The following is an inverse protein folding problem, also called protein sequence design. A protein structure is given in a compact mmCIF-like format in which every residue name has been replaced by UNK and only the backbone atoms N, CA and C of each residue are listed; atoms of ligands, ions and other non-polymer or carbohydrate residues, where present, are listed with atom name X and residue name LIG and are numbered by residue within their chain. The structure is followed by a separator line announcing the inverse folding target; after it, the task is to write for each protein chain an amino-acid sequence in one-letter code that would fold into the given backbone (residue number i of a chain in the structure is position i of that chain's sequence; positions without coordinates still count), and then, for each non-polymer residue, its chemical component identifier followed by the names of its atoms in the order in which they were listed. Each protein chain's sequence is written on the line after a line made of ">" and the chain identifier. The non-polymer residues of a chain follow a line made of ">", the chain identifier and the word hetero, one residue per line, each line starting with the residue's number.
data_IF_618457445065
#
_entry.id   IF_618457445065
#
_cell.length_a   1.000
_cell.length_b   1.000
_cell.length_c   1.000
_cell.angle_alpha   90.00
_cell.angle_beta   90.00
_cell.angle_gamma   90.00
#
_symmetry.space_group_name_H-M   'P 1'
#
loop_
_entity.id
_entity.type
_entity.pdbx_description
1 polymer ?
#
# COMPACT_ATOMS: atom_id res chain seq x y z
N UNK A 1 1.13 2.23 1.88
CA UNK A 1 1.35 1.21 0.11
C UNK A 1 1.83 1.61 -0.99
N UNK A 2 2.76 1.47 -1.96
CA UNK A 2 2.94 2.40 -2.63
C UNK A 2 2.78 1.57 -4.25
N UNK A 3 3.01 1.67 -5.32
CA UNK A 3 2.84 1.63 -6.71
C UNK A 3 4.31 1.56 -7.67
N UNK A 4 4.90 1.08 -8.40
CA UNK A 4 5.56 1.87 -9.14
C UNK A 4 5.65 0.98 -10.78
N UNK A 5 5.76 1.77 -11.88
CA UNK A 5 5.55 1.46 -13.35
C UNK A 5 6.92 1.25 -13.46
N UNK A 6 7.21 -0.11 -14.30
CA UNK A 6 8.29 -0.37 -14.70
C UNK A 6 8.38 -0.07 -16.08
N UNK A 7 9.43 0.17 -16.79
CA UNK A 7 9.68 0.48 -18.44
C UNK A 7 8.84 -0.55 -19.04
N UNK A 8 8.43 -1.80 -18.91
CA UNK A 8 7.81 -2.98 -19.86
C UNK A 8 6.30 -2.47 -19.39
N UNK A 9 5.90 -1.65 -18.85
CA UNK A 9 4.30 -1.82 -18.65
C UNK A 9 4.06 -2.43 -17.50
N UNK A 10 4.20 -3.17 -16.67
CA UNK A 10 3.60 -4.06 -15.61
C UNK A 10 4.15 -3.00 -14.49
N UNK A 11 2.90 -2.91 -13.75
CA UNK A 11 2.88 -2.28 -12.33
C UNK A 11 2.57 -3.23 -10.96
N UNK A 12 4.22 -2.78 -10.31
CA UNK A 12 4.04 -3.28 -9.46
C UNK A 12 3.72 -2.69 -7.85
N UNK A 13 3.41 -3.52 -7.10
CA UNK A 13 3.12 -2.52 -5.71
C UNK A 13 4.32 -3.43 -4.42
N UNK A 14 4.02 -2.41 -3.51
CA UNK A 14 5.04 -2.57 -2.26
C UNK A 14 4.04 -2.30 -0.71
N UNK A 15 4.10 -3.63 -0.08
CA UNK A 15 2.97 -3.47 1.19
C UNK A 15 3.70 -3.65 2.41
N UNK A 16 3.56 -2.92 3.25
CA UNK A 16 4.02 -3.04 4.83
C UNK A 16 2.70 -2.94 5.38
N UNK A 17 2.82 -4.12 6.75
CA UNK A 17 1.95 -3.96 7.64
C UNK A 17 2.61 -3.95 9.37
N UNK A 18 2.19 -3.02 9.89
CA UNK A 18 2.99 -2.03 11.04
C UNK A 18 1.73 -2.42 12.06
N UNK A 19 2.25 -2.48 13.20
CA UNK A 19 1.84 -2.19 14.13
C UNK A 19 1.45 -0.84 14.61
N UNK A 20 1.09 -0.27 15.94
CA UNK A 20 0.93 0.68 16.34
C UNK A 20 2.25 1.27 16.85
N UNK A 21 3.10 0.48 17.45
CA UNK A 21 4.48 0.81 17.94
C UNK A 21 5.60 0.86 16.54
N UNK A 22 4.98 0.47 15.34
CA UNK A 22 5.84 0.66 14.36
C UNK A 22 6.87 -0.19 14.25
N UNK A 23 6.53 -1.37 14.72
CA UNK A 23 6.84 -2.55 14.37
C UNK A 23 6.63 -3.19 13.44
N UNK A 24 7.43 -3.58 11.84
CA UNK A 24 7.24 -4.32 11.13
C UNK A 24 6.63 -5.47 11.14
N UNK A 25 5.47 -6.42 10.95
CA UNK A 25 4.50 -7.22 11.01
C UNK A 25 4.29 -8.05 9.55
N UNK A 26 4.58 -7.33 8.62
CA UNK A 26 3.86 -8.06 7.77
C UNK A 26 4.56 -7.07 6.25
N UNK A 27 4.97 -7.91 5.20
CA UNK A 27 5.27 -6.60 4.02
C UNK A 27 4.23 -7.84 2.81
N UNK A 28 4.22 -7.47 1.81
CA UNK A 28 4.17 -8.15 0.55
C UNK A 28 4.19 -7.13 -1.10
N UNK A 29 4.39 -7.79 -1.77
CA UNK A 29 4.89 -7.48 -3.09
C UNK A 29 3.41 -8.06 -4.34
N UNK A 30 3.20 -7.17 -5.25
CA UNK A 30 2.35 -7.62 -5.95
C UNK A 30 2.92 -7.13 -7.72
N UNK A 31 2.08 -8.16 -8.64
CA UNK A 31 2.62 -7.53 -10.10
C UNK A 31 1.13 -7.33 -10.48
N UNK A 32 0.83 -6.26 -11.26
CA UNK A 32 -0.43 -6.39 -12.30
C UNK A 32 0.02 -5.81 -13.43
N UNK A 33 -1.01 -6.29 -14.69
CA UNK A 33 -0.76 -5.56 -15.95
C UNK A 33 -1.82 -4.99 -16.33
N UNK A 34 -1.94 -3.65 -16.98
CA UNK A 34 -3.10 -2.93 -17.20
C UNK A 34 -2.60 -1.64 -17.74
N UNK A 35 -3.61 -0.62 -16.79
CA UNK A 35 -3.46 0.77 -17.82
C UNK A 35 -2.23 1.69 -17.28
N UNK A 36 -1.64 2.64 -18.16
CA UNK A 36 -0.64 3.15 -17.95
C UNK A 36 -0.87 4.45 -17.00
N UNK A 37 -2.37 4.93 -16.22
CA UNK A 37 -2.84 5.67 -15.50
C UNK A 37 -1.91 5.39 -13.96
N UNK A 38 -1.33 6.64 -13.67
CA UNK A 38 -0.90 5.93 -12.58
C UNK A 38 -1.95 5.92 -11.38
N UNK A 39 -2.90 6.60 -11.58
CA UNK A 39 -4.07 6.53 -10.19
C UNK A 39 -4.53 4.94 -10.42
N UNK A 40 -4.07 4.61 -11.49
CA UNK A 40 -5.17 2.57 -11.67
C UNK A 40 -3.42 2.00 -10.47
N UNK A 41 -2.24 2.09 -11.00
CA UNK A 41 -1.39 1.26 -10.59
C UNK A 41 -1.65 1.75 -8.49
N UNK A 42 -2.06 2.89 -7.88
CA UNK A 42 -2.30 3.39 -6.76
C UNK A 42 -3.31 3.13 -6.05
N UNK A 43 -4.22 2.41 -7.00
CA UNK A 43 -5.44 2.17 -6.74
C UNK A 43 -5.36 0.73 -6.78
N UNK A 44 -5.03 -0.43 -7.33
CA UNK A 44 -4.18 -1.77 -7.48
C UNK A 44 -3.42 -2.05 -5.96
N UNK A 45 -2.39 -1.20 -5.59
CA UNK A 45 -1.88 -1.21 -4.46
C UNK A 45 -2.71 -1.24 -3.11
N UNK A 46 -3.68 -0.16 -3.06
CA UNK A 46 -4.63 -0.80 -2.00
C UNK A 46 -5.58 -1.90 -2.35
N UNK A 47 -5.77 -2.12 -3.12
CA UNK A 47 -6.56 -3.39 -3.49
C UNK A 47 -5.87 -4.64 -3.00
N UNK A 48 -4.29 -4.50 -3.10
CA UNK A 48 -3.48 -5.66 -2.49
C UNK A 48 -3.48 -5.25 -0.89
N UNK A 49 -3.53 -4.04 -0.67
CA UNK A 49 -3.56 -3.84 0.89
C UNK A 49 -4.71 -4.40 1.57
N UNK A 50 -5.90 -4.20 0.87
CA UNK A 50 -7.49 -5.00 1.17
C UNK A 50 -7.28 -6.74 1.62
N UNK A 51 -6.86 -6.82 -0.12
CA UNK A 51 -6.68 -8.76 0.04
C UNK A 51 -5.68 -8.74 1.41
N UNK A 52 -4.74 -8.38 1.73
CA UNK A 52 -3.83 -8.66 2.86
C UNK A 52 -4.26 -8.45 4.21
N UNK A 53 -5.41 -7.59 4.37
CA UNK A 53 -5.68 -7.75 5.87
C UNK A 53 -7.14 -8.05 6.10
N UNK A 54 -7.77 -8.29 5.20
CA UNK A 54 -8.61 -9.54 5.62
C UNK A 54 -8.14 -11.23 5.00
N UNK A 55 -7.19 -11.42 4.26
CA UNK A 55 -5.99 -12.49 4.60
C UNK A 55 -5.90 -13.08 6.37
N UNK A 56 -5.41 -11.54 6.34
CA UNK A 56 -5.01 -11.55 8.07
C UNK A 56 -5.82 -11.37 9.46
N UNK A 57 -7.09 -10.89 8.74
CA UNK A 57 -8.61 -10.90 9.38
C UNK A 57 -8.00 -9.71 10.58
N UNK A 58 -7.03 -8.29 9.70
CA UNK A 58 -7.24 -7.01 10.84
C UNK A 58 -8.41 -6.39 10.00
N UNK A 59 -9.01 -5.92 11.22
CA UNK A 59 -10.18 -5.04 11.13
C UNK A 59 -9.88 -3.79 11.75
N UNK A 60 -9.20 -3.31 12.44
CA UNK A 60 -9.02 -2.05 12.33
C UNK A 60 -7.46 -1.45 11.98
N UNK A 61 -7.76 -0.93 10.84
CA UNK A 61 -6.17 -0.90 10.36
C UNK A 61 -6.09 0.81 9.57
N UNK A 62 -4.81 1.59 9.35
CA UNK A 62 -4.76 2.38 8.69
C UNK A 62 -4.16 2.22 7.84
N UNK A 63 -4.79 2.70 6.23
CA UNK A 63 -4.26 2.91 4.93
C UNK A 63 -3.72 3.81 4.83
N UNK A 64 -2.45 3.66 4.56
CA UNK A 64 -1.42 5.16 3.85
C UNK A 64 -1.35 5.03 2.63
N UNK A 65 -1.68 5.76 2.16
CA UNK A 65 -1.11 5.68 0.54
C UNK A 65 -0.42 7.60 -0.05
N UNK A 66 0.23 7.89 -0.76
CA UNK A 66 1.00 8.58 -1.48
C UNK A 66 0.12 9.51 -2.10
N UNK A 67 -0.77 8.63 -2.81
CA UNK A 67 -1.72 9.20 -4.04
C UNK A 67 -3.04 9.95 -3.49
N UNK A 68 -3.05 10.81 -3.17
CA UNK A 68 -4.14 11.90 -2.65
C UNK A 68 -5.43 12.08 -3.37
N UNK A 69 -5.01 11.82 -4.45
CA UNK A 69 -6.65 10.99 -5.72
C UNK A 69 -7.15 9.72 -5.28
N UNK A 70 -6.86 9.04 -4.55
CA UNK A 70 -7.15 7.83 -4.61
C UNK A 70 -7.84 7.97 -2.74
N UNK A 71 -7.03 8.52 -2.29
CA UNK A 71 -7.74 8.54 -0.74
C UNK A 71 -8.74 9.60 -0.85
N UNK A 72 -8.65 10.84 -1.45
CA UNK A 72 -10.19 11.90 -2.00
C UNK A 72 -11.26 10.99 -2.19
N UNK A 73 -10.97 10.31 -3.40
CA UNK A 73 -12.11 9.24 -4.00
C UNK A 73 -13.18 7.87 -3.41
N UNK A 74 -11.73 7.91 -2.28
CA UNK A 74 -12.92 7.14 -1.42
C UNK A 74 -13.14 7.80 -0.05
N UNK A 75 -12.51 9.37 0.82
CA UNK A 75 -12.88 9.92 1.45
C UNK A 75 -14.48 10.26 0.92
N UNK A 76 -14.63 11.00 -0.16
CA UNK A 76 -16.17 11.09 -0.64
C UNK A 76 -16.69 10.23 -1.33
N UNK A 77 -16.96 9.30 -1.32
CA UNK A 77 -17.12 7.86 -2.02
C UNK A 77 -17.68 8.60 -3.09
N UNK A 78 -16.88 8.70 -4.24
CA UNK A 78 -16.94 8.79 -5.60
C UNK A 78 -17.32 7.83 -6.32
N UNK A 79 -17.94 7.82 -7.21
CA UNK A 79 -18.50 6.77 -7.98
C UNK A 79 -17.36 7.45 -9.18
N UNK A 80 -16.39 6.59 -9.47
CA UNK A 80 -15.22 6.56 -10.69
C UNK A 80 -15.68 5.67 -11.99
N UNK A 81 -15.60 5.99 -13.20
CA UNK A 81 -15.80 5.31 -14.27
C UNK A 81 -14.62 5.24 -14.85
N UNK A 82 -13.31 4.76 -14.11
CA UNK A 82 -12.26 3.71 -14.87
C UNK A 82 -11.87 2.72 -13.99
N UNK A 83 -10.83 1.86 -15.21
CA UNK A 83 -10.73 0.30 -14.47
C UNK A 83 -10.38 0.47 -13.01
N UNK A 84 -10.55 1.37 -12.59
CA UNK A 84 -9.67 1.46 -10.79
C UNK A 84 -11.02 1.76 -9.79
N UNK A 85 -12.18 2.79 -10.30
CA UNK A 85 -13.24 2.52 -9.52
C UNK A 85 -14.03 1.67 -8.80
N UNK A 86 -14.03 0.26 -9.08
CA UNK A 86 -14.55 -0.76 -8.12
C UNK A 86 -13.33 -0.94 -7.04
N UNK A 87 -12.03 -0.66 -6.90
CA UNK A 87 -11.28 -0.79 -6.24
C UNK A 87 -11.36 0.46 -4.69
N UNK A 88 -12.04 1.58 -5.04
CA UNK A 88 -12.75 2.69 -4.88
C UNK A 88 -13.93 2.04 -3.76
N UNK A 89 -15.17 1.71 -4.58
CA UNK A 89 -16.24 0.93 -4.01
C UNK A 89 -15.85 -0.03 -3.19
N UNK A 90 -15.01 -0.94 -3.24
CA UNK A 90 -14.26 -2.30 -2.27
C UNK A 90 -13.88 -1.42 -0.86
N UNK A 91 -12.66 -0.47 -1.38
CA UNK A 91 -12.26 0.19 -0.01
C UNK A 91 -13.34 1.09 0.63
N UNK A 92 -14.99 1.71 0.30
CA UNK A 92 -15.51 2.07 0.67
C UNK A 92 -16.36 1.24 1.85
N UNK A 93 -16.44 0.12 1.21
CA UNK A 93 -16.99 -1.33 1.56
C UNK A 93 -16.37 -1.31 2.75
N UNK A 94 -15.14 -1.82 2.64
CA UNK A 94 -14.10 -2.48 3.88
C UNK A 94 -14.33 -1.51 5.28
N UNK A 95 -14.47 -0.07 4.45
CA UNK A 95 -14.50 0.84 5.74
C UNK A 95 -15.90 0.98 6.36
N UNK A 96 -16.72 1.00 5.54
CA UNK A 96 -18.16 1.15 6.60
C UNK A 96 -18.16 -0.33 7.08
N UNK A 97 -17.59 -1.93 6.63
CA UNK A 97 -17.97 -2.83 7.63
C UNK A 97 -16.81 -2.66 8.91
N UNK A 98 -15.74 -2.01 8.71
CA UNK A 98 -14.42 -1.40 9.84
C UNK A 98 -14.50 -0.21 10.38
N UNK A 99 -15.32 0.29 10.90
CA UNK A 99 -15.71 1.26 11.89
C UNK A 99 -14.23 2.38 12.53
N UNK A 100 -13.89 1.17 12.87
CA UNK A 100 -12.19 1.61 13.34
C UNK A 100 -11.63 1.71 12.62
N UNK A 101 -11.34 1.35 11.31
CA UNK A 101 -10.10 1.45 10.51
C UNK A 101 -10.77 2.66 9.69
N UNK A 102 -9.43 3.47 8.66
CA UNK A 102 -9.34 4.59 8.26
C UNK A 102 -8.34 4.71 6.93
N UNK A 103 -8.24 5.76 6.21
CA UNK A 103 -7.70 5.61 4.69
C UNK A 103 -6.87 7.13 5.03
N UNK A 104 -5.58 7.16 5.09
CA UNK A 104 -5.14 8.54 4.75
C UNK A 104 -3.94 8.70 3.86
N UNK A 105 -4.01 10.43 3.57
CA UNK A 105 -2.53 10.55 2.59
C UNK A 105 -1.66 10.41 3.41
N UNK A 106 -0.47 10.13 2.86
CA UNK A 106 0.82 10.32 3.62
C UNK A 106 1.80 10.99 2.63
N UNK A 107 2.73 11.77 3.16
CA UNK A 107 4.33 12.27 2.10
C UNK A 107 4.64 11.01 1.85
N UNK A 108 4.86 11.39 0.11
CA UNK A 108 5.72 10.08 -0.08
C UNK A 108 7.63 9.73 0.24
N UNK A 109 7.95 10.77 0.77
CA UNK A 109 9.03 10.65 1.74
C UNK A 109 8.95 9.77 3.19
N UNK A 110 7.46 9.60 3.77
CA UNK A 110 7.62 8.83 4.60
C UNK A 110 6.76 7.49 4.08
N UNK A 111 6.83 7.03 3.13
CA UNK A 111 6.36 6.09 2.36
C UNK A 111 7.22 5.15 2.10
N UNK A 112 8.48 5.81 2.21
CA UNK A 112 9.81 5.47 1.27
C UNK A 112 10.10 3.55 1.32
N UNK A 113 9.26 2.93 2.99
CA UNK A 113 9.72 1.91 2.74
C UNK A 113 8.62 0.88 1.69
N UNK A 114 7.74 1.59 1.48
CA UNK A 114 6.77 1.07 0.71
C UNK A 114 6.89 0.97 -0.61
N UNK A 115 7.54 2.36 -0.83
CA UNK A 115 7.94 2.61 -2.35
C UNK A 115 9.39 1.81 -2.72
N UNK A 116 10.37 1.20 -2.06
CA UNK A 116 11.38 0.10 -2.01
C UNK A 116 10.63 -0.92 -2.48
N UNK A 117 9.55 -1.45 -1.66
CA UNK A 117 9.09 -2.67 -1.92
C UNK A 117 8.95 -2.65 -3.30
N UNK A 118 7.70 -1.69 -3.80
CA UNK A 118 7.42 -1.39 -5.04
C UNK A 118 8.36 -2.05 -6.07
N UNK A 119 9.61 -1.19 -5.81
CA UNK A 119 11.12 -1.07 -6.86
C UNK A 119 11.21 -2.57 -7.05
N UNK A 120 11.19 -3.10 -5.42
CA UNK A 120 12.12 -4.66 -5.45
C UNK A 120 11.13 -5.75 -6.19
N UNK A 121 9.55 -5.45 -6.19
CA UNK A 121 8.64 -6.81 -6.82
C UNK A 121 9.06 -6.41 -8.41
N UNK A 122 9.46 -5.99 -8.70
CA UNK A 122 10.22 -5.92 -10.45
C UNK A 122 11.17 -7.25 -10.68
N UNK A 123 11.74 -7.56 -9.35
CA UNK A 123 13.03 -8.58 -9.24
C UNK A 123 11.99 -10.03 -9.09
N UNK A 124 11.47 -9.71 -8.03
CA UNK A 124 10.42 -10.64 -7.03
C UNK A 124 9.00 -10.38 -6.54
N UNK A 125 8.03 -10.38 -7.64
CA UNK A 125 6.81 -10.16 -7.23
C UNK A 125 5.94 -11.29 -6.55
N UNK A 126 4.76 -10.51 -6.32
CA UNK A 126 3.82 -11.66 -5.55
C UNK A 126 4.56 -12.37 -4.13
N UNK A 127 5.09 -11.84 -3.41
CA UNK A 127 6.00 -12.44 -2.41
C UNK A 127 4.76 -11.98 -1.56
N UNK A 128 4.83 -12.79 -0.21
CA UNK A 128 4.03 -12.19 0.89
C UNK A 128 5.42 -13.06 2.21
N UNK A 129 5.37 -11.79 3.09
CA UNK A 129 6.17 -12.23 4.33
C UNK A 129 5.40 -12.05 5.61
N UNK A 130 4.85 -12.69 6.49
CA UNK A 130 4.18 -12.69 7.26
C UNK A 130 5.75 -13.23 8.51
N UNK A 131 5.24 -11.87 9.35
CA UNK A 131 6.04 -11.85 10.80
C UNK A 131 7.67 -11.68 10.48
N UNK A 132 7.75 -12.15 9.31
CA UNK A 132 9.72 -11.75 8.41
C UNK A 132 9.96 -10.59 7.62
N UNK A 133 10.84 -9.47 7.81
CA UNK A 133 11.08 -8.73 6.83
C UNK A 133 11.96 -9.17 6.10
N UNK A 134 11.68 -8.62 4.20
CA UNK A 134 12.58 -9.55 3.17
C UNK A 134 14.08 -8.02 3.55
N UNK A 135 15.37 -8.77 3.25
CA UNK A 135 16.18 -8.67 3.44
C UNK A 135 16.85 -6.95 2.81
N UNK A 136 16.20 -7.02 1.53
CA UNK A 136 15.83 -5.63 0.47
C UNK A 136 15.44 -4.47 1.55
N UNK A 137 14.46 -4.67 2.30
CA UNK A 137 13.86 -3.42 2.99
C UNK A 137 14.54 -3.18 4.49
N UNK A 138 15.43 -4.14 4.78
CA UNK A 138 16.29 -3.93 6.23
C UNK A 138 16.72 -2.20 6.11
N UNK A 139 17.50 -2.22 5.87
CA UNK A 139 18.54 -0.48 5.21
C UNK A 139 16.92 0.89 5.78
N UNK A 140 15.94 0.45 4.93
CA UNK A 140 15.14 1.39 5.21
C UNK A 140 14.21 1.44 6.46
N UNK A 141 13.78 0.43 6.86
CA UNK A 141 13.58 0.21 8.23
C UNK A 141 13.83 0.82 9.44
N UNK A 142 15.65 0.55 9.31
CA UNK A 142 16.69 1.25 10.42
C UNK A 142 16.56 2.63 9.87
N UNK A 143 16.82 3.34 8.83
CA UNK A 143 16.76 4.95 8.27
C UNK A 143 15.16 5.31 8.98
N UNK A 144 13.89 4.43 8.89
CA UNK A 144 12.64 4.87 8.80
C UNK A 144 12.81 5.41 11.05
N UNK A 145 13.08 4.25 11.71
CA UNK A 145 13.38 4.05 12.90
C UNK A 145 14.52 5.35 13.14
N UNK A 146 15.45 5.46 12.61
CA UNK A 146 16.60 6.23 13.82
C UNK A 146 15.94 7.30 13.40
N UNK A 147 15.50 8.43 12.16
CA UNK A 147 14.87 9.36 11.89
C UNK A 147 14.18 9.97 13.20
N UNK A 148 13.73 9.04 14.10
CA UNK A 148 12.96 9.20 15.36
C UNK A 148 13.64 9.77 16.41
N UNK A 149 15.42 9.56 16.36
CA UNK A 149 16.40 10.33 17.65
C UNK A 149 16.72 11.41 16.92
N UNK A 150 16.53 11.66 15.22
CA UNK A 150 17.31 13.33 15.22
C UNK A 150 16.71 14.15 15.97
N UNK A 151 17.01 15.09 16.48
CA UNK A 151 16.46 16.24 17.47
C UNK A 151 16.34 17.17 16.18
#
# INVERSE_FOLDING_TARGET
>A
VDAHLSSDGHWFSGLILRRWDRSAVGAATRSHRGSNDVTFGEAMGLNDAIDLVEKYRVTNVIFELDSQIVVNAVKRKLRVHKCWGAVIHRCVKFLQDNPNSSIVWTNRDRNRVAHALAKWAEMDPNQDWPNLMPSCIKSYIQKDIASLYSP
#
